data_IF_903714790109
#
_entry.id   IF_903714790109
#
_cell.length_a   1.000
_cell.length_b   1.000
_cell.length_c   1.000
_cell.angle_alpha   90.00
_cell.angle_beta   90.00
_cell.angle_gamma   90.00
#
_symmetry.space_group_name_H-M   'P 1'
#
loop_
_entity.id
_entity.type
_entity.pdbx_description
1 polymer ?
#
# COMPACT_ATOMS: atom_id res chain seq x y z
N UNK A 1 26.12 -22.46 -4.62
CA UNK A 1 25.06 -22.00 -3.85
C UNK A 1 25.13 -20.74 -5.10
N UNK A 2 23.72 -20.49 -5.48
CA UNK A 2 23.47 -19.20 -5.87
C UNK A 2 23.22 -17.83 -4.90
N UNK A 3 24.00 -17.01 -4.66
CA UNK A 3 23.65 -15.78 -3.66
C UNK A 3 22.58 -15.12 -3.94
N UNK A 4 21.66 -15.51 -3.34
CA UNK A 4 20.18 -15.22 -3.37
C UNK A 4 20.36 -13.63 -2.45
N UNK A 5 20.31 -12.51 -3.49
CA UNK A 5 19.87 -11.10 -2.70
C UNK A 5 18.88 -11.22 -1.99
N UNK A 6 18.29 -11.44 -1.10
CA UNK A 6 17.70 -11.08 -0.09
C UNK A 6 16.26 -10.11 -0.19
N UNK A 7 17.26 -8.59 -0.75
CA UNK A 7 16.27 -7.77 -0.24
C UNK A 7 15.70 -7.19 -1.42
N UNK A 8 16.68 -7.79 -2.85
CA UNK A 8 15.65 -7.59 -4.09
C UNK A 8 14.91 -8.51 -4.38
N UNK A 9 14.93 -10.06 -3.95
CA UNK A 9 13.88 -10.34 -3.45
C UNK A 9 12.49 -10.44 -2.42
N UNK A 10 12.82 -9.41 -1.72
CA UNK A 10 12.20 -9.09 -0.68
C UNK A 10 11.27 -8.10 -1.18
N UNK A 11 11.76 -7.06 -1.83
CA UNK A 11 11.01 -6.00 -2.76
C UNK A 11 10.49 -6.22 -3.46
N UNK A 12 10.74 -7.34 -4.68
CA UNK A 12 9.47 -8.30 -5.43
C UNK A 12 8.49 -8.64 -4.83
N UNK A 13 8.57 -9.17 -3.39
CA UNK A 13 7.51 -9.88 -2.91
C UNK A 13 6.70 -9.21 -2.36
N UNK A 14 7.35 -7.44 -1.51
CA UNK A 14 6.47 -6.95 -1.06
C UNK A 14 5.57 -6.17 -2.12
N UNK A 15 5.91 -5.99 -3.36
CA UNK A 15 5.07 -5.21 -4.23
C UNK A 15 4.30 -6.55 -4.61
N UNK A 16 4.29 -7.72 -4.58
CA UNK A 16 3.59 -8.92 -5.00
C UNK A 16 2.38 -8.94 -3.90
N UNK A 17 2.90 -9.02 -2.81
CA UNK A 17 2.10 -9.24 -1.46
C UNK A 17 1.07 -8.07 -1.08
N UNK A 18 1.34 -6.54 -1.73
CA UNK A 18 0.98 -5.01 -1.65
C UNK A 18 -0.32 -5.68 -2.73
N UNK A 19 -0.14 -5.79 -3.73
CA UNK A 19 -1.20 -5.88 -5.24
C UNK A 19 -2.07 -7.08 -4.28
N UNK A 20 -1.43 -8.04 -4.04
CA UNK A 20 -2.62 -9.18 -3.96
C UNK A 20 -3.47 -9.18 -2.40
N UNK A 21 -3.32 -7.83 -1.53
CA UNK A 21 -4.15 -7.25 -0.37
C UNK A 21 -3.72 -8.37 0.17
N UNK A 22 -2.63 -9.17 0.63
CA UNK A 22 -1.92 -10.35 1.61
C UNK A 22 -2.59 -9.82 3.02
N UNK A 23 -3.01 -10.40 3.53
CA UNK A 23 -3.19 -9.56 4.82
C UNK A 23 -1.83 -9.53 6.25
N UNK A 24 -1.62 -8.75 6.66
CA UNK A 24 -0.59 -8.18 7.62
C UNK A 24 -0.62 -9.06 8.63
N UNK A 25 -1.72 -9.99 9.14
CA UNK A 25 -1.54 -11.13 10.15
C UNK A 25 -0.93 -12.73 9.82
N UNK A 26 -1.07 -12.47 8.44
CA UNK A 26 -0.37 -14.17 7.65
C UNK A 26 1.02 -13.93 7.33
N UNK A 27 1.61 -12.54 7.02
CA UNK A 27 3.03 -12.19 7.31
C UNK A 27 3.96 -12.20 8.61
N UNK A 28 3.02 -11.76 9.59
CA UNK A 28 3.42 -11.92 10.85
C UNK A 28 3.34 -12.72 11.85
N UNK A 29 2.41 -13.72 11.01
CA UNK A 29 2.00 -15.50 11.67
C UNK A 29 3.39 -16.09 10.53
N UNK A 30 3.64 -16.03 9.72
CA UNK A 30 5.00 -16.34 8.78
C UNK A 30 6.23 -16.63 9.60
N UNK A 31 6.38 -15.05 9.72
CA UNK A 31 7.46 -14.60 11.06
C UNK A 31 7.95 -15.27 12.40
N UNK A 32 6.42 -15.33 12.73
CA UNK A 32 6.64 -16.45 13.64
C UNK A 32 7.29 -17.34 14.10
N UNK A 33 6.95 -18.40 12.99
CA UNK A 33 6.91 -19.44 12.39
C UNK A 33 8.02 -19.66 12.19
N UNK A 34 8.87 -19.25 11.21
CA UNK A 34 10.38 -18.74 10.96
C UNK A 34 11.41 -18.47 12.50
N UNK A 35 10.82 -17.91 13.09
CA UNK A 35 11.30 -17.24 14.02
C UNK A 35 11.45 -18.62 15.63
N UNK A 36 10.39 -19.58 15.42
CA UNK A 36 10.47 -21.14 15.83
C UNK A 36 11.34 -22.01 15.30
N UNK A 37 11.49 -21.80 13.83
CA UNK A 37 12.47 -22.81 13.21
C UNK A 37 13.58 -22.29 13.65
N UNK A 38 14.34 -21.26 13.99
CA UNK A 38 15.65 -20.89 14.00
C UNK A 38 15.45 -21.31 15.73
N UNK A 39 14.89 -21.73 16.68
CA UNK A 39 15.19 -22.06 18.18
C UNK A 39 14.99 -23.69 18.17
N UNK A 40 15.05 -24.32 16.80
CA UNK A 40 14.84 -25.52 16.83
C UNK A 40 13.62 -26.24 16.57
N UNK A 41 12.57 -25.58 16.65
CA UNK A 41 11.21 -25.99 16.74
C UNK A 41 10.46 -26.75 16.02
N UNK A 42 11.31 -25.87 14.73
CA UNK A 42 10.45 -26.74 13.59
C UNK A 42 11.42 -26.56 12.35
N UNK A 43 11.24 -28.00 11.28
CA UNK A 43 12.29 -27.86 10.01
C UNK A 43 11.69 -27.00 8.77
N UNK A 44 12.59 -27.17 7.40
CA UNK A 44 12.28 -25.88 6.88
C UNK A 44 11.13 -26.92 5.70
N UNK A 45 10.94 -28.14 6.20
CA UNK A 45 10.06 -28.88 5.64
C UNK A 45 8.18 -28.35 6.11
N UNK A 46 8.65 -28.50 7.15
CA UNK A 46 7.28 -27.78 8.18
C UNK A 46 7.27 -26.65 7.48
N UNK A 47 7.75 -25.92 7.18
CA UNK A 47 7.44 -24.56 7.03
C UNK A 47 7.49 -24.24 6.16
N UNK A 48 7.81 -24.77 4.57
CA UNK A 48 6.68 -25.19 3.34
C UNK A 48 5.51 -25.52 3.33
N UNK A 49 5.26 -26.99 4.36
CA UNK A 49 3.84 -27.05 4.74
C UNK A 49 2.84 -26.54 5.10
N UNK A 50 3.31 -25.72 6.20
CA UNK A 50 2.64 -24.84 6.41
C UNK A 50 2.05 -23.50 5.72
N UNK A 51 3.41 -23.19 4.27
CA UNK A 51 2.72 -22.27 3.28
C UNK A 51 2.19 -22.86 2.23
N UNK A 52 2.17 -24.18 2.27
CA UNK A 52 1.24 -24.71 1.30
C UNK A 52 -0.44 -25.42 1.58
N UNK A 53 -0.49 -25.35 3.18
CA UNK A 53 -1.42 -25.56 3.80
C UNK A 53 -2.43 -24.00 3.66
N UNK A 54 -1.59 -23.17 3.96
CA UNK A 54 -2.32 -21.35 4.51
C UNK A 54 -2.62 -21.24 2.42
N UNK A 55 -1.75 -21.54 1.63
CA UNK A 55 -2.17 -21.67 0.45
C UNK A 55 -3.65 -22.51 -0.22
N UNK A 56 -3.46 -23.59 0.28
CA UNK A 56 -5.06 -24.60 -0.15
C UNK A 56 -5.93 -24.40 0.56
N UNK A 57 -5.93 -22.95 1.77
CA UNK A 57 -7.17 -22.18 2.24
C UNK A 57 -7.48 -21.02 2.01
N UNK A 58 -7.24 -20.72 0.76
CA UNK A 58 -6.57 -19.70 0.38
C UNK A 58 -6.38 -18.08 1.41
N UNK A 59 -5.17 -18.73 2.28
CA UNK A 59 -4.83 -17.72 3.53
C UNK A 59 -3.89 -16.50 2.68
N UNK A 60 -2.80 -17.56 2.79
CA UNK A 60 -1.81 -17.12 1.26
C UNK A 60 -2.43 -17.22 -0.16
N UNK A 61 -1.83 -16.20 -0.91
CA UNK A 61 -2.10 -15.96 -2.32
C UNK A 61 -1.00 -16.89 -2.83
N UNK A 62 -1.40 -17.46 -4.17
CA UNK A 62 -1.03 -19.04 -4.70
C UNK A 62 0.31 -18.21 -4.87
N UNK A 63 0.33 -17.00 -5.88
CA UNK A 63 1.85 -16.31 -6.34
C UNK A 63 3.06 -16.01 -4.92
N UNK A 64 2.70 -15.57 -4.26
CA UNK A 64 3.61 -15.38 -3.22
C UNK A 64 3.78 -16.41 -2.37
N UNK A 65 2.88 -17.23 -2.22
CA UNK A 65 3.33 -18.76 -1.16
C UNK A 65 3.96 -19.96 -2.15
N UNK A 66 4.08 -19.82 -3.64
CA UNK A 66 5.08 -20.25 -4.18
C UNK A 66 6.16 -19.71 -4.48
N UNK A 67 6.35 -18.76 -4.50
CA UNK A 67 7.73 -18.07 -4.27
C UNK A 67 8.48 -17.71 -3.11
N UNK A 68 7.56 -17.77 -2.07
CA UNK A 68 8.00 -18.11 -0.60
C UNK A 68 8.79 -19.16 -0.02
N UNK A 69 7.72 -20.19 -0.73
CA UNK A 69 8.50 -21.37 -1.09
C UNK A 69 10.09 -22.11 -1.65
N UNK A 70 10.08 -21.47 -3.04
CA UNK A 70 11.30 -21.17 -3.56
C UNK A 70 12.48 -20.66 -2.90
N UNK A 71 12.11 -19.43 -2.41
CA UNK A 71 12.90 -19.14 -1.45
C UNK A 71 13.44 -19.74 -0.51
N UNK A 72 12.75 -20.38 0.40
CA UNK A 72 13.33 -21.23 1.65
C UNK A 72 13.88 -22.60 0.79
N UNK A 73 13.55 -23.00 -0.10
CA UNK A 73 14.76 -24.15 -0.57
C UNK A 73 15.95 -23.70 -1.18
N UNK A 74 15.76 -22.47 -2.00
CA UNK A 74 17.26 -21.60 -2.78
C UNK A 74 17.87 -21.04 -1.37
N UNK A 75 17.45 -20.50 -0.25
CA UNK A 75 18.15 -19.77 1.09
C UNK A 75 18.94 -21.24 1.32
N UNK A 76 18.26 -22.79 1.50
CA UNK A 76 18.51 -23.50 2.31
C UNK A 76 18.43 -23.94 3.53
N UNK A 77 18.47 -25.27 4.32
CA UNK A 77 17.76 -26.13 5.01
C UNK A 77 18.48 -25.18 6.37
N UNK A 78 19.26 -24.64 6.66
CA UNK A 78 20.32 -24.57 7.81
C UNK A 78 19.67 -23.54 8.44
N UNK A 79 20.41 -22.98 10.00
CA UNK A 79 20.51 -21.97 10.55
C UNK A 79 20.00 -20.75 9.62
N UNK A 80 21.30 -20.46 8.90
CA UNK A 80 21.97 -19.37 8.03
C UNK A 80 21.15 -18.97 7.20
N UNK A 81 20.48 -20.05 6.63
CA UNK A 81 19.38 -20.35 5.26
C UNK A 81 17.96 -19.42 6.02
N UNK A 82 17.57 -20.05 7.39
CA UNK A 82 16.50 -19.40 8.42
C UNK A 82 17.07 -18.11 8.57
N UNK A 83 17.46 -17.46 8.89
CA UNK A 83 18.26 -16.34 9.00
C UNK A 83 18.07 -15.42 7.90
N UNK A 84 18.19 -15.78 6.84
CA UNK A 84 17.95 -14.97 5.35
C UNK A 84 17.04 -14.79 5.23
N UNK A 85 15.89 -15.91 5.14
CA UNK A 85 14.40 -15.96 5.28
C UNK A 85 13.54 -14.98 5.95
N UNK A 86 14.08 -15.65 7.16
CA UNK A 86 13.48 -14.57 7.74
C UNK A 86 13.76 -12.89 8.00
N UNK A 87 15.27 -12.41 7.22
CA UNK A 87 15.30 -11.14 6.71
C UNK A 87 14.60 -10.88 6.16
N UNK A 88 14.40 -11.79 4.74
CA UNK A 88 13.53 -11.42 3.67
C UNK A 88 11.79 -11.35 3.91
N UNK A 89 11.10 -11.63 5.02
CA UNK A 89 9.98 -11.56 5.76
C UNK A 89 9.81 -10.42 6.66
N UNK A 90 11.29 -10.25 7.04
CA UNK A 90 11.12 -8.57 7.57
C UNK A 90 10.85 -7.52 6.63
N UNK A 91 11.77 -7.75 5.68
CA UNK A 91 11.67 -6.72 4.58
C UNK A 91 10.42 -6.19 3.96
N UNK A 92 9.57 -7.76 3.66
CA UNK A 92 8.17 -7.46 2.94
C UNK A 92 7.45 -7.26 4.02
N UNK A 93 7.67 -7.24 5.31
CA UNK A 93 6.29 -6.82 5.97
C UNK A 93 6.90 -5.01 6.29
N UNK A 94 8.09 -4.82 6.15
CA UNK A 94 8.36 -3.64 5.96
C UNK A 94 8.10 -2.39 5.04
N UNK A 95 7.96 -2.99 3.60
CA UNK A 95 7.90 -2.34 2.53
C UNK A 95 6.24 -2.57 1.92
N UNK A 96 5.60 -3.56 2.48
CA UNK A 96 4.10 -4.05 2.15
C UNK A 96 3.42 -2.40 1.78
N UNK A 97 3.48 -1.86 3.56
CA UNK A 97 2.39 -0.49 3.29
C UNK A 97 3.00 -0.02 2.64
N UNK A 98 3.79 0.63 2.57
CA UNK A 98 5.20 1.35 1.38
C UNK A 98 4.30 1.37 -0.02
N UNK A 99 3.97 0.11 -0.45
CA UNK A 99 3.61 -0.79 -1.97
C UNK A 99 2.11 -0.39 -2.44
N UNK A 100 1.59 -1.05 -1.10
CA UNK A 100 0.11 -0.76 -1.07
C UNK A 100 -0.20 1.07 -1.13
N UNK A 101 0.40 1.91 -0.56
CA UNK A 101 -0.17 3.45 -0.93
C UNK A 101 0.60 3.63 -2.18
N UNK A 102 1.97 3.70 -2.53
CA UNK A 102 2.96 4.33 -3.60
C UNK A 102 2.19 5.10 -5.04
N UNK A 103 0.98 3.28 -5.49
CA UNK A 103 0.91 4.08 -6.47
C UNK A 103 -0.41 4.65 -6.38
N UNK A 104 -1.02 5.18 -5.26
CA UNK A 104 -2.26 5.76 -5.29
C UNK A 104 -1.31 7.15 -5.25
N UNK A 105 -0.39 7.78 -4.50
CA UNK A 105 0.64 9.17 -4.05
C UNK A 105 0.84 9.15 -5.57
N UNK A 106 1.37 8.37 -6.07
CA UNK A 106 2.17 8.76 -7.36
C UNK A 106 0.78 9.48 -8.38
N UNK A 107 0.05 7.97 -8.39
CA UNK A 107 -1.02 8.57 -9.27
C UNK A 107 -1.62 9.86 -9.06
N UNK A 108 -1.61 10.41 -7.69
CA UNK A 108 -2.35 11.82 -7.29
C UNK A 108 -1.44 13.20 -7.76
N UNK A 109 -0.39 12.74 -7.36
CA UNK A 109 1.02 13.63 -7.81
C UNK A 109 0.55 13.92 -9.00
N UNK A 110 0.34 13.33 -10.08
CA UNK A 110 0.56 13.75 -11.41
C UNK A 110 -0.42 14.54 -11.89
N UNK A 111 -1.37 13.97 -11.07
CA UNK A 111 -2.60 15.26 -11.34
C UNK A 111 -3.25 16.23 -10.80
N UNK A 112 -2.39 16.75 -9.80
CA UNK A 112 -2.29 17.33 -8.35
C UNK A 112 -2.05 19.29 -9.13
N UNK A 113 -1.56 18.78 -10.17
CA UNK A 113 -1.09 20.62 -10.88
C UNK A 113 -2.66 20.86 -11.52
N UNK A 114 -3.09 20.02 -12.72
CA UNK A 114 -4.74 19.99 -12.91
C UNK A 114 -5.49 20.44 -12.27
N UNK A 115 -5.27 19.77 -11.08
CA UNK A 115 -6.46 19.77 -9.63
C UNK A 115 -6.43 21.26 -9.52
N UNK A 116 -5.60 21.59 -8.93
CA UNK A 116 -4.76 22.60 -8.90
C UNK A 116 -5.40 24.29 -9.66
N UNK A 117 -5.37 23.84 -11.08
CA UNK A 117 -5.46 24.90 -12.04
C UNK A 117 -7.09 25.03 -11.94
N UNK A 118 -7.81 23.60 -12.09
CA UNK A 118 -9.25 23.79 -11.79
C UNK A 118 -9.48 24.42 -10.88
N UNK A 119 -9.51 24.19 -9.72
CA UNK A 119 -9.96 24.95 -8.28
C UNK A 119 -9.32 26.64 -8.34
N UNK A 120 -8.78 26.90 -9.10
CA UNK A 120 -8.16 28.44 -8.95
C UNK A 120 -9.56 29.59 -9.64
N UNK A 121 -10.33 28.79 -10.50
CA UNK A 121 -11.46 29.02 -11.12
C UNK A 121 -12.91 28.99 -10.94
N UNK A 122 -13.02 28.01 -9.38
CA UNK A 122 -13.97 27.72 -8.85
C UNK A 122 -15.44 28.48 -7.83
N UNK A 123 -16.77 28.40 -8.52
CA UNK A 123 -17.69 29.05 -8.01
C UNK A 123 -18.40 28.11 -7.70
N UNK A 124 -18.97 28.50 -6.63
CA UNK A 124 -19.62 27.30 -5.07
C UNK A 124 -20.75 28.11 -4.89
N UNK A 125 -22.18 28.12 -5.28
CA UNK A 125 -23.34 28.93 -4.98
C UNK A 125 -23.62 30.61 -5.46
N UNK A 126 -22.99 30.74 -6.90
CA UNK A 126 -22.55 31.78 -7.16
C UNK A 126 -21.56 32.66 -6.45
N UNK A 127 -20.62 31.98 -6.06
CA UNK A 127 -19.62 32.96 -5.17
C UNK A 127 -18.27 32.46 -5.89
N UNK A 128 -17.40 33.40 -6.05
CA UNK A 128 -15.91 32.79 -6.39
C UNK A 128 -15.26 32.27 -4.95
N UNK A 129 -14.72 30.86 -4.71
CA UNK A 129 -13.91 30.21 -3.79
C UNK A 129 -12.55 30.71 -3.89
N UNK A 130 -11.79 31.15 -3.23
CA UNK A 130 -10.67 31.90 -3.11
C UNK A 130 -9.36 30.30 -2.25
N UNK A 131 -9.37 29.74 -3.74
CA UNK A 131 -8.61 28.48 -3.26
C UNK A 131 -7.14 29.11 -3.19
N UNK A 132 -6.57 28.98 -2.12
CA UNK A 132 -5.20 29.30 -1.96
C UNK A 132 -3.70 27.92 -2.86
N UNK A 133 -4.21 27.31 -2.48
CA UNK A 133 -3.40 25.78 -2.80
C UNK A 133 -4.88 24.95 -2.39
N UNK A 134 -4.13 23.65 -2.94
CA UNK A 134 -4.61 22.19 -3.30
C UNK A 134 -3.43 20.97 -3.31
N UNK A 135 -3.48 20.06 -2.05
CA UNK A 135 -2.16 18.69 -2.66
C UNK A 135 -3.12 17.71 -1.68
N UNK A 136 -2.64 16.81 -2.57
CA UNK A 136 -2.75 15.19 -1.81
C UNK A 136 -1.93 14.65 -0.92
N UNK A 137 -2.84 14.09 0.72
CA UNK A 137 -1.89 13.70 1.20
C UNK A 137 -2.53 12.53 2.12
N UNK A 138 -1.67 11.49 2.24
CA UNK A 138 -2.36 10.02 2.98
C UNK A 138 -2.07 10.04 4.13
N UNK A 139 -3.39 9.97 4.88
CA UNK A 139 -3.58 9.80 6.34
C UNK A 139 -4.49 8.07 6.87
N UNK A 140 -4.11 7.48 7.48
CA UNK A 140 -4.64 6.30 7.70
C UNK A 140 -4.79 5.62 6.54
N UNK A 141 -3.93 5.25 5.33
CA UNK A 141 -4.21 4.33 4.45
C UNK A 141 -5.35 5.47 3.49
N UNK A 142 -5.50 6.16 3.63
CA UNK A 142 -6.73 6.39 2.70
C UNK A 142 -6.11 8.16 2.14
N UNK A 143 -6.83 8.11 0.79
CA UNK A 143 -5.77 9.69 0.06
C UNK A 143 -7.46 10.63 0.41
N UNK A 144 -6.33 11.80 0.93
CA UNK A 144 -6.85 13.18 1.03
C UNK A 144 -6.89 14.13 -0.32
N UNK A 145 -7.35 14.81 -0.39
CA UNK A 145 -7.45 16.24 -1.48
C UNK A 145 -7.48 17.27 -0.41
N UNK A 146 -6.71 17.88 0.37
CA UNK A 146 -6.78 19.00 0.85
C UNK A 146 -6.41 20.05 -0.26
N UNK A 147 -7.67 21.12 0.36
CA UNK A 147 -8.15 22.55 -0.19
C UNK A 147 -7.90 23.35 0.77
N UNK A 148 -6.91 24.27 0.61
CA UNK A 148 -7.07 25.45 1.18
C UNK A 148 -7.61 26.79 0.83
N UNK A 149 -8.76 27.16 1.77
CA UNK A 149 -9.72 28.08 1.31
C UNK A 149 -10.00 28.80 2.26
N UNK A 150 -9.30 29.93 2.47
CA UNK A 150 -8.84 30.76 4.15
C UNK A 150 -10.00 30.98 4.07
N UNK A 151 -10.65 32.16 2.79
CA UNK A 151 -11.48 32.90 3.05
C UNK A 151 -13.06 32.23 3.31
N UNK A 152 -13.28 31.02 2.44
CA UNK A 152 -14.31 30.70 2.66
C UNK A 152 -15.64 29.98 4.22
N UNK A 153 -16.18 30.49 4.22
CA UNK A 153 -17.19 30.87 5.55
C UNK A 153 -18.49 29.78 5.60
N UNK A 154 -18.57 29.21 4.40
CA UNK A 154 -19.83 28.17 4.45
C UNK A 154 -19.76 26.51 4.94
N UNK A 155 -20.67 26.36 4.48
CA UNK A 155 -20.88 24.17 4.82
C UNK A 155 -19.42 23.99 4.51
N UNK A 156 -18.34 23.32 4.68
CA UNK A 156 -17.24 22.50 4.51
C UNK A 156 -17.73 21.11 3.80
N UNK A 157 -18.71 20.48 4.60
CA UNK A 157 -18.84 19.29 4.05
C UNK A 157 -19.68 19.68 2.89
N UNK A 158 -20.64 20.59 2.34
CA UNK A 158 -21.28 20.74 1.14
C UNK A 158 -20.09 20.99 0.07
N UNK A 159 -19.26 21.85 0.18
CA UNK A 159 -18.14 22.36 -0.86
C UNK A 159 -17.31 21.29 -0.72
N UNK A 160 -16.76 20.20 0.28
CA UNK A 160 -15.71 19.43 -0.21
C UNK A 160 -16.83 18.06 -1.02
N UNK A 161 -17.81 17.80 -0.77
CA UNK A 161 -19.02 17.01 -1.99
C UNK A 161 -18.98 17.40 -3.04
N UNK A 162 -19.18 18.95 -3.24
CA UNK A 162 -19.30 19.69 -5.29
C UNK A 162 -17.92 19.92 -5.41
N UNK A 163 -16.86 19.76 -4.41
CA UNK A 163 -15.27 19.81 -5.27
C UNK A 163 -14.84 18.65 -5.88
N UNK A 164 -15.46 17.29 -4.68
CA UNK A 164 -15.39 15.84 -5.40
C UNK A 164 -15.72 15.89 -6.37
N UNK A 165 -17.14 15.95 -6.74
CA UNK A 165 -17.88 15.64 -7.79
C UNK A 165 -17.35 16.48 -8.85
N UNK A 166 -17.33 17.69 -8.74
CA UNK A 166 -16.51 18.78 -9.98
C UNK A 166 -15.64 18.22 -10.52
N UNK A 167 -14.43 18.01 -9.35
CA UNK A 167 -13.12 16.79 -9.67
C UNK A 167 -13.28 15.71 -10.98
N UNK A 168 -14.75 14.94 -9.98
CA UNK A 168 -14.47 13.17 -11.03
C UNK A 168 -15.56 13.73 -12.03
N UNK A 169 -16.03 14.76 -12.69
CA UNK A 169 -16.59 15.14 -13.93
C UNK A 169 -15.99 15.58 -15.01
N UNK A 170 -14.43 16.65 -14.31
CA UNK A 170 -13.95 17.24 -14.83
C UNK A 170 -12.46 16.17 -15.35
N UNK A 171 -11.90 15.63 -14.06
CA UNK A 171 -10.58 15.09 -14.33
C UNK A 171 -11.05 13.27 -14.75
N UNK A 172 -11.04 12.86 -15.68
CA UNK A 172 -11.00 11.62 -15.63
C UNK A 172 -10.35 10.83 -15.00
N UNK A 173 -8.96 10.94 -15.03
CA UNK A 173 -7.67 10.60 -14.42
C UNK A 173 -8.35 10.13 -12.84
N UNK A 174 -9.08 11.05 -12.18
CA UNK A 174 -9.56 10.72 -10.69
C UNK A 174 -10.50 9.88 -10.47
N UNK A 175 -11.66 9.35 -11.34
CA UNK A 175 -12.31 8.67 -11.38
C UNK A 175 -12.48 7.29 -10.86
N UNK A 176 -11.44 6.85 -10.90
CA UNK A 176 -10.59 5.20 -10.21
C UNK A 176 -9.98 5.62 -8.97
N UNK A 177 -9.51 6.59 -8.64
CA UNK A 177 -9.10 7.06 -7.80
C UNK A 177 -10.05 7.55 -6.49
N UNK A 178 -9.96 7.09 -5.32
CA UNK A 178 -11.06 6.70 -4.15
C UNK A 178 -9.87 7.82 -3.26
N UNK A 179 -10.31 8.86 -3.23
CA UNK A 179 -9.98 10.05 -2.14
C UNK A 179 -10.94 10.75 -1.67
N UNK A 180 -11.05 11.67 -0.47
CA UNK A 180 -11.96 12.15 -0.07
C UNK A 180 -11.30 13.93 -0.05
N UNK A 181 -12.39 14.64 -0.17
CA UNK A 181 -12.21 16.31 -0.06
C UNK A 181 -11.97 16.74 1.58
N UNK A 182 -11.17 17.37 1.80
CA UNK A 182 -10.96 18.38 3.05
C UNK A 182 -11.15 19.68 2.79
N UNK A 183 -11.17 20.59 3.48
CA UNK A 183 -11.74 21.92 3.30
C UNK A 183 -11.15 22.24 4.55
N UNK A 184 -9.55 22.80 4.38
CA UNK A 184 -9.06 24.02 5.58
C UNK A 184 -9.24 24.77 5.22
N UNK A 185 -9.51 26.32 5.99
CA UNK A 185 -9.93 27.80 6.19
C UNK A 185 -10.54 27.77 7.53
#
# INVERSE_FOLDING_TARGET
>A
MRDVDVYALGDELARLAARREVADKQLRDLLSLTHRALSGGLSVEDLVGHIKYQMARSQIDWDLGSKLCEALVELGGGREGLERFLTLLRHIVRLKPYYKVEPLISRAKEVEPKVQGLLRSVNYEGRRVDVADAYFELEDDELYLTVVAPSFKGDKGRLAGFLEELLRRRLPELRDLKFKVWIEG
#
